data_IF_984496422052
#
_entry.id   IF_984496422052
#
_cell.length_a   1.000
_cell.length_b   1.000
_cell.length_c   1.000
_cell.angle_alpha   90.00
_cell.angle_beta   90.00
_cell.angle_gamma   90.00
#
_symmetry.space_group_name_H-M   'P 1'
#
loop_
_entity.id
_entity.type
_entity.pdbx_description
1 polymer ?
#
# COMPACT_ATOMS: atom_id res chain seq x y z
N UNK A 1 14.04 -19.46 -49.54
CA UNK A 1 13.72 -18.52 -48.08
C UNK A 1 12.26 -18.10 -47.78
N UNK A 2 11.69 -18.31 -46.59
CA UNK A 2 10.18 -18.54 -46.62
C UNK A 2 10.43 -18.23 -45.43
N UNK A 3 10.14 -16.60 -44.82
CA UNK A 3 10.10 -16.41 -43.19
C UNK A 3 8.29 -16.04 -43.17
N UNK A 4 7.63 -17.04 -42.20
CA UNK A 4 6.59 -17.21 -41.57
C UNK A 4 6.54 -15.89 -40.76
N UNK A 5 5.57 -14.75 -41.14
CA UNK A 5 5.26 -13.89 -40.16
C UNK A 5 5.12 -14.20 -38.62
N UNK A 6 5.86 -14.49 -37.51
CA UNK A 6 5.16 -14.57 -36.36
C UNK A 6 4.07 -13.65 -35.58
N UNK A 7 2.80 -14.06 -35.84
CA UNK A 7 1.96 -13.06 -35.21
C UNK A 7 1.52 -13.37 -33.40
N UNK A 8 1.75 -12.24 -32.80
CA UNK A 8 1.89 -12.33 -31.53
C UNK A 8 0.12 -13.27 -30.79
N UNK A 9 0.46 -13.74 -30.06
CA UNK A 9 -0.85 -14.14 -29.19
C UNK A 9 -1.86 -13.08 -28.64
N UNK A 10 -3.43 -13.04 -28.84
CA UNK A 10 -4.18 -12.11 -27.82
C UNK A 10 -3.81 -12.52 -26.56
N UNK A 11 -2.86 -12.27 -25.43
CA UNK A 11 -3.21 -12.89 -24.37
C UNK A 11 -4.26 -11.42 -23.83
N UNK A 12 -4.84 -11.87 -23.33
CA UNK A 12 -6.09 -11.08 -22.88
C UNK A 12 -5.53 -10.84 -21.49
N UNK A 13 -5.54 -9.83 -20.79
CA UNK A 13 -5.48 -8.96 -19.54
C UNK A 13 -6.75 -9.66 -18.54
N UNK A 14 -6.57 -11.05 -18.27
CA UNK A 14 -7.47 -11.30 -17.70
C UNK A 14 -7.15 -11.12 -15.87
N UNK A 15 -7.79 -10.38 -15.29
CA UNK A 15 -8.38 -10.31 -13.95
C UNK A 15 -6.94 -10.89 -12.79
N UNK A 16 -5.74 -10.35 -12.79
CA UNK A 16 -4.84 -10.44 -11.70
C UNK A 16 -4.64 -8.92 -11.07
N UNK A 17 -5.28 -7.98 -11.04
CA UNK A 17 -5.12 -6.55 -10.55
C UNK A 17 -6.49 -6.93 -9.50
N UNK A 18 -7.00 -7.81 -8.66
CA UNK A 18 -8.26 -7.60 -8.22
C UNK A 18 -7.75 -8.74 -6.91
N UNK A 19 -6.63 -9.32 -6.72
CA UNK A 19 -5.52 -10.17 -5.32
C UNK A 19 -5.35 -9.10 -4.21
N UNK A 20 -4.97 -7.71 -4.45
CA UNK A 20 -3.73 -7.76 -3.51
C UNK A 20 -4.39 -6.13 -3.04
N UNK A 21 -5.48 -5.63 -3.74
CA UNK A 21 -5.72 -4.60 -3.50
C UNK A 21 -7.20 -4.82 -1.84
N UNK A 22 -7.96 -5.57 -1.24
CA UNK A 22 -8.96 -5.74 -0.90
C UNK A 22 -8.46 -6.22 1.10
N UNK A 23 -7.14 -7.06 0.78
CA UNK A 23 -7.03 -6.95 2.20
C UNK A 23 -5.60 -6.07 2.90
N UNK A 24 -5.28 -5.31 2.53
CA UNK A 24 -4.46 -4.11 3.21
C UNK A 24 -4.96 -3.00 4.02
N UNK A 25 -6.51 -2.73 3.96
CA UNK A 25 -7.31 -1.65 4.20
C UNK A 25 -7.15 -1.40 5.88
N UNK A 26 -6.47 -0.85 6.30
CA UNK A 26 -6.52 -0.57 7.81
C UNK A 26 -8.28 -0.55 8.22
N UNK A 27 -8.64 -1.36 8.80
CA UNK A 27 -9.80 -1.19 9.64
C UNK A 27 -9.86 -0.57 10.82
N UNK A 28 -9.08 -0.30 11.46
CA UNK A 28 -8.93 0.45 12.77
C UNK A 28 -8.86 1.72 12.41
N UNK A 29 -9.36 2.80 12.59
CA UNK A 29 -9.49 4.00 12.63
C UNK A 29 -8.41 4.65 12.62
N UNK A 30 -7.67 4.87 13.81
CA UNK A 30 -6.22 4.89 14.00
C UNK A 30 -4.88 4.70 13.08
N UNK A 31 -5.04 3.93 12.57
CA UNK A 31 -4.06 2.91 11.53
C UNK A 31 -5.19 3.77 9.74
N UNK A 32 -5.79 3.93 9.37
CA UNK A 32 -6.35 4.66 8.23
C UNK A 32 -6.06 5.93 8.42
N UNK A 33 -6.39 6.64 9.58
CA UNK A 33 -5.78 8.45 10.09
C UNK A 33 -4.44 7.92 9.82
N UNK A 34 -3.14 7.33 10.53
CA UNK A 34 -1.61 7.39 10.07
C UNK A 34 -1.64 7.27 8.73
N UNK A 35 -2.57 6.51 7.99
CA UNK A 35 -2.28 5.94 6.62
C UNK A 35 -2.71 7.11 6.07
N UNK A 36 -3.31 8.14 5.80
CA UNK A 36 -4.17 9.46 5.20
C UNK A 36 -3.17 10.50 5.30
N UNK A 37 -2.63 10.34 6.94
CA UNK A 37 -1.15 11.48 7.08
C UNK A 37 -0.31 11.48 5.98
N UNK A 38 0.24 9.87 6.18
CA UNK A 38 1.37 9.86 5.30
C UNK A 38 1.44 9.64 3.61
N UNK A 39 -0.08 9.31 3.44
CA UNK A 39 -0.09 9.85 2.07
C UNK A 39 -0.07 11.30 1.73
N UNK A 40 -0.86 12.41 2.37
CA UNK A 40 -0.67 13.88 2.85
C UNK A 40 0.70 14.26 2.57
N UNK A 41 1.40 13.73 3.52
CA UNK A 41 2.53 13.99 3.56
C UNK A 41 3.72 13.59 2.61
N UNK A 42 3.23 12.57 1.79
CA UNK A 42 4.05 11.76 0.43
C UNK A 42 4.03 13.10 -0.54
N UNK A 43 2.58 13.43 -0.43
CA UNK A 43 1.93 14.45 -1.83
C UNK A 43 2.70 15.69 -2.10
N UNK A 44 2.69 16.10 -0.54
CA UNK A 44 3.49 17.77 -0.09
C UNK A 44 4.91 17.17 -0.74
N UNK A 45 5.37 16.71 -0.92
CA UNK A 45 6.21 16.26 -1.05
C UNK A 45 6.83 15.97 -2.39
N UNK A 46 5.70 15.11 -3.77
CA UNK A 46 5.93 15.02 -4.79
C UNK A 46 6.83 16.11 -5.63
N UNK A 47 7.95 14.73 -5.84
CA UNK A 47 9.11 15.67 -6.43
C UNK A 47 9.97 16.68 -6.63
N UNK A 48 9.92 16.30 -4.67
CA UNK A 48 10.80 17.18 -3.64
C UNK A 48 11.56 16.61 -3.17
N UNK A 49 13.43 16.94 -3.17
CA UNK A 49 14.10 16.13 -1.58
C UNK A 49 13.44 16.40 -0.26
N UNK A 50 13.45 15.19 0.62
CA UNK A 50 13.22 15.13 2.12
C UNK A 50 14.06 16.14 2.97
N UNK A 51 13.59 16.82 3.88
CA UNK A 51 14.87 17.17 4.51
C UNK A 51 14.73 16.04 5.76
N UNK A 52 15.59 16.34 6.92
CA UNK A 52 15.88 14.92 7.92
C UNK A 52 14.52 15.06 8.72
N UNK A 53 13.98 16.45 8.89
CA UNK A 53 12.65 16.64 9.57
C UNK A 53 11.25 16.02 9.29
N UNK A 54 11.10 15.83 8.02
CA UNK A 54 10.19 15.28 7.27
C UNK A 54 10.42 13.26 7.21
N UNK A 55 11.56 12.98 6.90
CA UNK A 55 11.88 11.64 6.88
C UNK A 55 11.73 11.04 8.23
N UNK A 56 12.00 11.96 9.62
CA UNK A 56 11.39 11.50 10.65
C UNK A 56 10.06 11.53 10.98
N UNK A 57 9.32 12.70 10.59
CA UNK A 57 7.69 12.52 10.60
C UNK A 57 7.54 11.25 9.51
N UNK A 58 7.81 11.13 8.94
CA UNK A 58 7.15 10.11 8.10
C UNK A 58 7.27 8.77 8.68
N UNK A 59 8.79 8.62 9.63
CA UNK A 59 9.37 7.12 9.86
C UNK A 59 7.94 6.85 11.68
N UNK A 60 7.73 8.25 11.88
CA UNK A 60 7.00 8.13 13.43
C UNK A 60 5.57 7.64 12.79
N UNK A 61 4.80 8.22 11.68
CA UNK A 61 3.27 7.22 11.27
C UNK A 61 3.90 6.73 10.84
N UNK A 62 4.84 5.34 10.06
CA UNK A 62 5.00 4.41 9.70
C UNK A 62 4.43 3.86 11.09
N UNK A 63 5.51 4.10 12.24
CA UNK A 63 5.08 2.83 13.42
C UNK A 63 3.66 3.45 14.48
N UNK A 64 3.38 4.31 13.90
CA UNK A 64 2.04 4.38 14.36
C UNK A 64 1.24 3.64 13.84
N UNK A 65 1.53 3.64 12.29
CA UNK A 65 0.35 2.51 11.52
C UNK A 65 0.46 1.34 11.66
N UNK A 66 2.11 0.84 11.84
CA UNK A 66 2.51 -0.79 12.38
C UNK A 66 1.65 -1.05 13.68
N UNK A 67 2.10 -0.49 14.57
CA UNK A 67 1.20 -0.55 16.07
C UNK A 67 -0.46 -0.30 15.68
N UNK A 68 -1.31 0.32 15.11
CA UNK A 68 -2.29 0.52 14.75
C UNK A 68 -3.51 -0.43 14.20
N UNK A 69 -2.52 -1.07 13.32
CA UNK A 69 -2.30 -2.48 12.15
C UNK A 69 -2.16 -3.39 12.54
N UNK A 70 -1.34 -3.93 13.76
CA UNK A 70 -0.97 -4.99 14.81
C UNK A 70 -2.00 -5.06 16.08
N UNK A 71 -2.52 -3.98 16.71
CA UNK A 71 -3.60 -3.84 17.57
C UNK A 71 -4.79 -4.68 16.85
N UNK A 72 -5.40 -4.66 15.47
CA UNK A 72 -5.87 -5.02 14.83
C UNK A 72 -6.35 -6.57 14.54
N UNK A 73 -5.27 -6.95 14.43
CA UNK A 73 -5.10 -8.65 14.44
C UNK A 73 -4.98 -9.29 15.61
N UNK A 74 -5.04 -8.67 17.01
CA UNK A 74 -4.81 -9.46 18.15
C UNK A 74 -6.84 -9.36 18.57
N UNK A 75 -7.51 -8.80 18.00
CA UNK A 75 -9.23 -8.60 18.75
C UNK A 75 -9.85 -9.67 18.06
N UNK A 76 -9.37 -10.54 16.76
CA UNK A 76 -9.61 -11.63 15.98
C UNK A 76 -9.83 -13.27 16.86
N UNK A 77 -8.47 -13.12 17.92
CA UNK A 77 -8.52 -14.04 17.83
C UNK A 77 -8.92 -14.66 19.44
N UNK A 78 -10.04 -14.02 19.85
CA UNK A 78 -10.82 -14.33 21.23
C UNK A 78 -12.11 -14.75 21.41
N UNK A 79 -12.49 -15.63 19.81
CA UNK A 79 -13.90 -16.24 20.21
C UNK A 79 -13.60 -17.71 19.90
N UNK A 80 -13.05 -18.90 20.44
CA UNK A 80 -13.11 -19.99 20.29
C UNK A 80 -14.03 -20.82 21.42
#
# INVERSE_FOLDING_TARGET
MVLTPQLPPPFSPRNTAQGIGQSAQPTHPSAVEANEAIRALVDARAGQDWSSVESAAYEVLLIEWAAATRGAAGDIIEAA
#
